data_IF_692275675994
#
_entry.id   IF_692275675994
#
_cell.length_a   1.000
_cell.length_b   1.000
_cell.length_c   1.000
_cell.angle_alpha   90.00
_cell.angle_beta   90.00
_cell.angle_gamma   90.00
#
_symmetry.space_group_name_H-M   'P 1'
#
loop_
_entity.id
_entity.type
_entity.pdbx_description
1 polymer ?
#
# COMPACT_ATOMS: atom_id res chain seq x y z
N UNK A 1 -3.25 17.53 8.22
CA UNK A 1 -2.53 16.12 8.46
C UNK A 1 -2.82 15.15 7.98
N UNK A 2 -2.12 14.22 7.81
CA UNK A 2 -2.06 13.26 6.33
C UNK A 2 -2.12 11.41 6.93
N UNK A 3 -2.71 11.72 8.32
CA UNK A 3 -2.38 10.20 9.30
C UNK A 3 -1.34 10.05 9.58
N UNK A 4 -1.09 8.59 9.96
CA UNK A 4 0.03 8.20 10.38
C UNK A 4 1.49 8.07 9.19
N UNK A 5 2.62 8.51 9.91
CA UNK A 5 3.48 8.37 8.57
C UNK A 5 3.83 6.60 8.64
N UNK A 6 4.48 7.05 7.39
CA UNK A 6 4.70 4.99 7.44
C UNK A 6 5.66 5.01 7.99
N UNK A 7 5.69 3.52 8.32
CA UNK A 7 6.92 3.22 9.31
C UNK A 7 6.90 1.18 9.28
N UNK A 8 7.89 1.27 9.95
CA UNK A 8 8.36 -0.27 9.54
C UNK A 8 7.50 -1.43 10.43
N UNK A 9 7.40 -2.12 9.83
CA UNK A 9 6.84 -3.67 10.49
C UNK A 9 8.36 -4.64 10.60
N UNK A 10 8.87 -4.42 9.62
CA UNK A 10 9.66 -5.67 9.71
C UNK A 10 11.14 -4.71 9.18
N UNK A 11 11.73 -3.74 10.05
CA UNK A 11 13.31 -3.03 9.33
C UNK A 11 13.40 -3.42 8.23
N UNK A 12 13.44 -2.80 7.11
CA UNK A 12 14.59 -3.07 5.53
C UNK A 12 13.52 -4.46 5.23
N UNK A 13 12.23 -4.76 4.77
CA UNK A 13 11.59 -5.88 4.54
C UNK A 13 10.11 -5.39 4.39
N UNK A 14 9.56 -5.12 5.32
CA UNK A 14 8.23 -5.01 5.18
C UNK A 14 7.75 -3.50 6.08
N UNK A 15 7.08 -2.95 5.55
CA UNK A 15 6.54 -1.15 6.52
C UNK A 15 5.06 -1.24 5.64
N UNK A 16 4.64 -0.22 6.37
CA UNK A 16 2.95 -0.20 5.77
C UNK A 16 2.55 1.22 6.58
N UNK A 17 1.93 1.72 5.84
CA UNK A 17 1.31 3.56 5.89
C UNK A 17 -0.35 3.78 5.35
N UNK A 18 -0.85 4.68 5.58
CA UNK A 18 -2.19 5.26 4.90
C UNK A 18 -1.27 5.67 3.32
N UNK A 19 -2.84 6.10 2.38
CA UNK A 19 -2.73 5.74 1.32
C UNK A 19 -2.25 7.41 1.08
N UNK A 20 -1.73 8.38 0.03
CA UNK A 20 -0.89 9.43 -0.54
C UNK A 20 -1.96 10.18 0.22
N UNK A 21 -1.76 11.31 1.42
CA UNK A 21 -2.77 12.40 1.40
C UNK A 21 -4.41 11.91 1.96
N UNK A 22 -4.16 10.77 2.57
CA UNK A 22 -4.84 10.60 3.33
C UNK A 22 -5.47 11.47 4.38
N UNK A 23 -6.03 11.45 5.14
CA UNK A 23 -7.80 11.69 4.50
C UNK A 23 -8.46 12.33 3.53
N UNK A 24 -7.67 13.15 2.39
CA UNK A 24 -8.18 13.58 1.26
C UNK A 24 -8.73 12.37 0.54
N UNK A 25 -10.30 12.70 -0.18
CA UNK A 25 -11.10 12.08 -0.87
C UNK A 25 -11.02 12.57 -2.26
N UNK A 26 -11.11 13.82 -2.46
CA UNK A 26 -10.95 14.39 -4.30
C UNK A 26 -9.94 14.90 -4.10
N UNK A 27 -9.69 14.87 -5.45
CA UNK A 27 -8.26 16.40 -6.34
C UNK A 27 -7.05 15.99 -5.25
N UNK A 28 -6.87 14.64 -4.93
CA UNK A 28 -5.68 14.35 -4.08
C UNK A 28 -4.38 15.44 -5.46
N UNK A 29 -3.18 15.94 -4.78
CA UNK A 29 -2.62 16.99 -5.29
C UNK A 29 -1.45 16.07 -5.76
N UNK A 30 -0.99 16.02 -6.84
CA UNK A 30 0.47 15.19 -7.59
C UNK A 30 1.91 15.55 -6.29
N UNK A 31 1.72 17.04 -5.63
CA UNK A 31 2.63 17.35 -4.94
C UNK A 31 2.63 16.41 -3.68
N UNK A 32 1.46 16.14 -3.29
CA UNK A 32 1.24 15.51 -1.65
C UNK A 32 1.58 13.75 -2.42
N UNK A 33 1.09 13.42 -3.27
CA UNK A 33 1.61 11.98 -4.06
C UNK A 33 2.97 12.14 -3.58
N UNK A 34 3.78 12.69 -4.73
CA UNK A 34 5.11 13.09 -4.33
C UNK A 34 6.13 12.71 -3.41
N UNK A 35 5.71 13.78 -2.34
CA UNK A 35 6.27 13.94 -0.86
C UNK A 35 6.02 12.33 -0.58
N UNK A 36 5.01 11.20 -0.38
CA UNK A 36 4.75 10.58 -0.26
C UNK A 36 5.90 9.41 -0.80
N UNK A 37 5.87 9.48 -2.21
CA UNK A 37 6.68 8.40 -2.70
C UNK A 37 8.18 8.78 -2.34
N UNK A 38 8.78 10.15 -2.04
CA UNK A 38 9.98 10.82 -1.61
C UNK A 38 10.12 9.61 -0.05
N UNK A 39 9.13 10.10 0.43
CA UNK A 39 9.42 9.63 2.12
C UNK A 39 9.55 8.40 1.91
N UNK A 40 8.86 7.17 1.46
CA UNK A 40 8.95 5.79 1.18
C UNK A 40 10.12 5.13 0.47
N UNK A 41 10.49 6.47 -0.27
CA UNK A 41 12.00 5.52 -1.17
C UNK A 41 12.94 5.79 -0.25
N UNK A 42 12.82 7.09 0.62
CA UNK A 42 14.07 7.53 1.16
C UNK A 42 14.55 6.06 2.76
N UNK A 43 13.12 5.56 2.74
CA UNK A 43 13.27 4.85 3.85
C UNK A 43 13.67 3.11 3.25
N UNK A 44 13.97 3.61 1.79
CA UNK A 44 14.53 2.01 0.97
C UNK A 44 13.64 1.21 0.62
N UNK A 45 11.93 1.87 0.41
CA UNK A 45 10.95 0.51 0.04
C UNK A 45 11.51 1.12 -1.36
N UNK A 46 11.02 -0.73 -1.98
CA UNK A 46 11.39 -0.79 -3.78
C UNK A 46 9.74 -1.26 -3.98
N UNK A 47 8.90 -1.46 -3.62
CA UNK A 47 7.47 -1.83 -3.90
C UNK A 47 6.58 -1.50 -2.71
N UNK A 48 4.89 -1.61 -3.44
CA UNK A 48 4.19 -1.68 -2.81
C UNK A 48 3.10 -2.33 -3.02
N UNK A 49 1.80 -2.71 -2.16
CA UNK A 49 0.85 -3.86 -2.15
C UNK A 49 -0.33 -2.47 -1.88
N UNK A 50 -0.44 -2.16 -2.23
CA UNK A 50 -1.97 -1.42 -2.58
C UNK A 50 -3.59 -2.18 -2.65
N UNK A 51 -4.44 -1.82 -1.46
CA UNK A 51 -5.75 -2.41 -1.69
C UNK A 51 -6.76 -1.75 -2.24
N UNK A 52 -6.35 -0.42 -2.73
CA UNK A 52 -7.24 0.87 -2.59
C UNK A 52 -8.65 0.11 -3.86
N UNK A 53 -9.90 0.38 -3.78
CA UNK A 53 -10.64 -0.19 -4.45
C UNK A 53 -10.94 1.11 -5.82
N UNK A 54 -11.22 0.92 -6.55
CA UNK A 54 -11.38 1.99 -7.67
C UNK A 54 -12.27 2.83 -7.69
N UNK A 55 -12.87 2.81 -6.50
CA UNK A 55 -13.60 3.91 -5.99
C UNK A 55 -12.54 5.21 -5.26
N UNK A 56 -11.99 4.52 -4.73
CA UNK A 56 -10.69 5.27 -3.85
C UNK A 56 -9.96 5.30 -4.82
N UNK A 57 -9.22 4.74 -6.10
CA UNK A 57 -8.08 5.27 -6.87
C UNK A 57 -8.57 6.84 -7.62
N UNK A 58 -10.09 6.87 -7.95
CA UNK A 58 -10.71 8.15 -8.22
C UNK A 58 -10.52 9.26 -7.26
N UNK A 59 -9.87 8.99 -6.16
CA UNK A 59 -9.47 10.60 -5.25
C UNK A 59 -8.11 10.88 -6.33
N UNK A 60 -7.45 10.08 -6.99
CA UNK A 60 -5.94 10.14 -7.93
C UNK A 60 -6.23 10.81 -9.31
N UNK A 61 -7.64 11.48 -9.26
CA UNK A 61 -8.06 11.97 -10.59
C UNK A 61 -7.01 12.93 -11.13
N UNK A 62 -6.13 13.95 -10.39
CA UNK A 62 -4.86 14.86 -10.86
C UNK A 62 -3.64 14.12 -11.50
N UNK A 63 -3.61 12.63 -11.08
CA UNK A 63 -2.48 11.79 -11.99
C UNK A 63 -3.66 11.20 -13.21
N UNK A 64 -2.73 11.86 -14.52
CA UNK A 64 -3.57 11.34 -15.23
C UNK A 64 -3.55 9.62 -15.95
N UNK A 65 -2.49 9.24 -15.55
CA UNK A 65 -2.74 7.84 -15.74
C UNK A 65 -3.00 6.85 -14.44
N UNK A 66 -3.29 7.75 -13.36
CA UNK A 66 -3.82 7.13 -11.89
C UNK A 66 -2.86 6.74 -11.00
N UNK A 67 -2.72 6.29 -9.87
CA UNK A 67 -2.41 6.37 -9.08
C UNK A 67 -1.03 5.02 -9.52
N UNK A 68 -1.65 3.65 -9.42
CA UNK A 68 -0.65 2.80 -9.40
C UNK A 68 0.44 2.76 -10.79
N UNK A 69 -0.30 3.55 -11.95
CA UNK A 69 0.95 3.71 -12.85
C UNK A 69 1.75 4.95 -12.50
N UNK A 70 1.69 5.58 -11.85
CA UNK A 70 2.40 6.80 -10.45
C UNK A 70 3.55 6.05 -10.25
N UNK A 71 2.94 5.11 -9.34
CA UNK A 71 4.07 4.46 -8.88
C UNK A 71 5.07 3.62 -9.24
N UNK A 72 4.60 2.81 -10.53
CA UNK A 72 5.69 2.31 -11.59
C UNK A 72 6.17 3.15 -12.25
N UNK A 73 6.00 4.04 -12.52
CA UNK A 73 6.89 5.50 -12.93
C UNK A 73 7.80 5.92 -12.30
N UNK A 74 7.84 5.99 -11.14
CA UNK A 74 8.57 6.43 -9.88
C UNK A 74 9.53 5.23 -9.39
N UNK A 75 9.78 3.65 -10.35
CA UNK A 75 10.63 3.31 -10.35
C UNK A 75 9.34 2.01 -8.56
N UNK A 76 8.36 2.26 -8.66
CA UNK A 76 8.35 1.40 -7.64
C UNK A 76 7.26 -0.14 -8.23
N UNK A 77 7.96 -1.10 -7.55
CA UNK A 77 6.83 -2.28 -8.24
C UNK A 77 5.62 -2.45 -7.45
N UNK A 78 4.60 -2.46 -8.19
CA UNK A 78 3.07 -2.66 -8.01
C UNK A 78 2.63 -3.98 -7.74
N UNK A 79 1.75 -4.82 -6.83
CA UNK A 79 0.66 -5.28 -6.78
C UNK A 79 -0.11 -4.49 -5.98
N UNK A 80 -1.79 -4.42 -6.81
CA UNK A 80 -2.81 -3.94 -6.95
C UNK A 80 -3.72 -4.68 -6.94
N UNK A 81 -4.26 -5.42 -5.33
CA UNK A 81 -5.10 -6.01 -5.08
C UNK A 81 -6.24 -5.42 -4.21
N UNK A 82 -7.30 -5.03 -5.26
CA UNK A 82 -8.73 -4.28 -5.14
C UNK A 82 -9.32 -4.75 -3.97
N UNK A 83 -9.82 -3.95 -3.02
CA UNK A 83 -10.82 -4.51 -1.90
C UNK A 83 -11.52 -3.80 -1.10
N UNK A 84 -12.60 -3.77 -1.25
CA UNK A 84 -13.72 -2.85 -0.71
C UNK A 84 -13.52 -2.47 0.40
N UNK A 85 -13.26 -1.27 0.98
CA UNK A 85 -13.22 -0.75 2.24
C UNK A 85 -14.68 -1.48 3.07
N UNK A 86 -14.91 -1.17 4.28
CA UNK A 86 -15.53 -1.03 5.05
C UNK A 86 -16.33 -2.32 5.33
N UNK A 87 -15.55 -3.41 4.72
CA UNK A 87 -16.16 -4.68 4.91
C UNK A 87 -15.98 -5.94 6.26
N UNK A 88 -16.36 -6.52 6.26
CA UNK A 88 -15.63 -7.75 7.92
C UNK A 88 -16.11 -9.05 6.83
N UNK A 89 -14.84 -9.86 6.88
CA UNK A 89 -13.99 -9.72 7.75
C UNK A 89 -13.29 -8.27 6.16
N UNK A 90 -11.84 -7.28 6.41
CA UNK A 90 -10.96 -6.46 5.83
C UNK A 90 -10.83 -6.92 4.78
N UNK A 91 -10.61 -8.34 4.04
CA UNK A 91 -9.98 -8.66 3.14
C UNK A 91 -10.91 -10.51 3.09
N UNK A 92 -10.86 -10.62 1.42
CA UNK A 92 -11.06 -11.79 1.01
C UNK A 92 -10.08 -13.01 1.12
N UNK A 93 -10.40 -13.95 1.52
CA UNK A 93 -9.28 -15.17 1.37
C UNK A 93 -8.96 -15.04 0.12
N UNK A 94 -9.10 -14.97 -0.75
CA UNK A 94 -8.43 -14.76 -2.03
C UNK A 94 -7.65 -13.36 -2.01
N UNK A 95 -8.00 -12.01 -1.44
CA UNK A 95 -7.19 -10.93 -1.31
C UNK A 95 -5.85 -10.90 -0.10
N UNK A 96 -5.97 -12.38 1.10
CA UNK A 96 -4.96 -12.53 1.96
C UNK A 96 -4.13 -13.15 1.26
N UNK A 97 -4.77 -14.20 0.70
CA UNK A 97 -3.76 -15.48 -0.09
C UNK A 97 -2.67 -13.96 -1.36
N UNK A 98 -3.18 -13.44 -2.48
CA UNK A 98 -2.70 -12.49 -3.17
C UNK A 98 -1.71 -11.48 -2.62
N UNK A 99 -2.20 -11.35 -1.21
CA UNK A 99 -1.38 -10.32 -0.30
C UNK A 99 0.14 -10.95 0.13
N UNK A 100 0.09 -12.24 0.19
CA UNK A 100 0.95 -13.53 0.71
C UNK A 100 2.40 -13.78 -0.24
N UNK A 101 1.16 -14.10 -1.23
CA UNK A 101 1.78 -14.24 -3.18
C UNK A 101 2.95 -12.66 -3.01
N UNK A 102 2.12 -11.61 -3.31
CA UNK A 102 2.84 -10.99 -3.60
C UNK A 102 4.01 -9.94 -2.83
N UNK A 103 4.09 -10.64 -1.47
CA UNK A 103 5.11 -10.05 -0.74
C UNK A 103 6.43 -11.54 -0.80
N UNK A 104 6.21 -12.00 -1.48
CA UNK A 104 7.45 -13.01 -1.51
C UNK A 104 7.91 -12.65 -2.78
N UNK A 105 7.20 -12.59 -3.91
CA UNK A 105 7.53 -11.79 -5.04
C UNK A 105 8.17 -11.25 -5.46
N UNK A 106 7.54 -9.63 -4.78
CA UNK A 106 8.27 -8.51 -4.93
C UNK A 106 9.22 -7.99 -4.38
N UNK A 107 10.23 -6.96 -4.83
CA UNK A 107 11.26 -6.72 -4.33
C UNK A 107 11.06 -6.42 -3.01
N UNK A 108 11.88 -6.59 -2.16
CA UNK A 108 12.38 -5.94 -1.01
C UNK A 108 12.82 -4.89 -0.92
N UNK A 109 12.59 -3.39 -0.03
CA UNK A 109 11.84 -3.78 0.88
C UNK A 109 10.00 -3.22 0.73
N UNK A 110 8.89 -4.02 1.29
CA UNK A 110 7.65 -3.94 0.44
C UNK A 110 6.87 -2.92 1.97
N UNK A 111 6.27 -1.72 0.97
CA UNK A 111 5.32 -1.45 1.62
C UNK A 111 4.23 -1.67 1.23
N UNK A 112 2.71 -2.05 2.25
CA UNK A 112 1.49 -2.27 2.09
C UNK A 112 0.84 -1.41 2.63
N UNK A 113 -0.14 -0.58 1.75
CA UNK A 113 -1.21 0.41 2.15
C UNK A 113 -2.54 0.37 2.10
N UNK A 114 -3.46 0.57 3.00
CA UNK A 114 -5.41 1.01 2.12
C UNK A 114 -5.70 1.95 2.32
N UNK A 115 -6.48 2.52 2.89
CA UNK A 115 -6.88 3.92 2.95
C UNK A 115 -6.32 4.40 4.16
N UNK A 116 -6.95 4.36 5.29
CA UNK A 116 -5.95 3.98 6.52
C UNK A 116 -4.61 3.45 6.85
N UNK A 117 -4.66 2.76 6.38
CA UNK A 117 -3.58 2.10 6.56
C UNK A 117 -3.16 0.93 7.94
N UNK A 118 -4.64 1.10 8.44
CA UNK A 118 -5.31 -0.13 9.44
C UNK A 118 -6.14 -1.23 9.42
N UNK A 119 -7.22 -1.48 8.59
CA UNK A 119 -7.74 -2.75 8.55
C UNK A 119 -7.58 -3.42 7.51
N UNK A 120 -7.74 -3.55 6.29
CA UNK A 120 -7.25 -4.03 5.22
C UNK A 120 -5.57 -4.56 5.48
N UNK A 121 -4.57 -3.00 5.42
CA UNK A 121 -3.39 -3.20 5.71
C UNK A 121 -2.99 -4.28 6.72
N UNK A 122 -3.50 -4.07 8.19
CA UNK A 122 -3.53 -4.92 9.56
C UNK A 122 -3.51 -6.42 9.04
N UNK A 123 -4.59 -6.79 8.36
CA UNK A 123 -5.06 -8.11 7.85
C UNK A 123 -4.03 -8.67 7.17
N UNK A 124 -3.27 -8.26 5.95
CA UNK A 124 -2.49 -8.50 5.33
C UNK A 124 -0.82 -8.37 5.29
N UNK A 125 -0.61 -7.28 6.63
CA UNK A 125 0.76 -7.86 7.30
C UNK A 125 0.49 -8.99 8.34
N UNK A 126 -0.34 -8.74 9.44
CA UNK A 126 -0.75 -10.38 9.74
C UNK A 126 -0.30 -11.28 8.99
N UNK A 127 -1.18 -11.70 7.88
CA UNK A 127 -1.00 -13.08 7.64
C UNK A 127 0.56 -12.78 6.45
N UNK A 128 1.35 -11.79 6.44
CA UNK A 128 2.56 -12.02 5.72
C UNK A 128 3.41 -12.44 6.62
N UNK A 129 3.18 -11.88 7.91
CA UNK A 129 3.78 -12.39 9.20
C UNK A 129 4.23 -13.61 9.51
N UNK A 130 2.87 -14.26 9.57
CA UNK A 130 2.41 -15.62 10.03
C UNK A 130 3.24 -16.39 8.97
N UNK A 131 3.04 -16.38 7.84
CA UNK A 131 3.59 -17.44 6.40
C UNK A 131 5.10 -16.87 6.49
N UNK A 132 5.44 -15.32 6.45
CA UNK A 132 7.18 -15.38 6.26
C UNK A 132 8.01 -15.71 7.85
N UNK A 133 6.91 -15.93 8.59
CA UNK A 133 7.80 -16.52 9.79
C UNK A 133 8.13 -17.40 10.00
N UNK A 134 7.38 -18.19 9.20
CA UNK A 134 8.00 -19.85 8.82
C UNK A 134 9.01 -19.69 8.15
N UNK A 135 9.47 -18.88 7.22
CA UNK A 135 10.42 -19.06 6.54
C UNK A 135 11.79 -18.38 6.67
N UNK A 136 11.56 -17.54 7.91
CA UNK A 136 12.48 -16.52 8.36
C UNK A 136 13.39 -17.44 9.84
#
# INVERSE_FOLDING_TARGET
MSGYPPEWVLPELLAKSPRPGYPGREGISKEVVDEWIENVRAMGVRSVICFLSDHQLAFYSNLPSGLIQYYRDADLEVAHIPEDDYKSPPLSEEGVRESVAAFERLVKPVLVHCSAGLARTGMAVDAILVNGGEQL
#
